data_IF_489013743940
#
_entry.id   IF_489013743940
#
_cell.length_a   1.000
_cell.length_b   1.000
_cell.length_c   1.000
_cell.angle_alpha   90.00
_cell.angle_beta   90.00
_cell.angle_gamma   90.00
#
_symmetry.space_group_name_H-M   'P 1'
#
loop_
_entity.id
_entity.type
_entity.pdbx_description
1 polymer ?
#
# COMPACT_ATOMS: atom_id res chain seq x y z
N UNK A 1 10.91 -22.70 15.81
CA UNK A 1 11.72 -22.61 15.11
C UNK A 1 13.12 -21.80 15.23
N UNK A 2 14.18 -21.18 15.19
CA UNK A 2 15.39 -20.32 14.87
C UNK A 2 15.29 -19.89 13.53
N UNK A 3 15.35 -18.72 13.64
CA UNK A 3 15.39 -17.56 12.36
C UNK A 3 16.42 -16.41 12.32
N UNK A 4 17.45 -16.34 11.66
CA UNK A 4 18.02 -15.66 11.79
C UNK A 4 17.97 -14.46 10.39
N UNK A 5 17.57 -13.26 11.21
CA UNK A 5 16.98 -12.37 10.11
C UNK A 5 17.26 -10.90 10.06
N UNK A 6 17.27 -10.46 9.16
CA UNK A 6 17.75 -8.46 9.09
C UNK A 6 16.69 -7.54 9.03
N UNK A 7 16.83 -6.44 10.35
CA UNK A 7 15.58 -5.67 10.04
C UNK A 7 16.09 -4.11 10.09
N UNK A 8 15.45 -3.58 9.20
CA UNK A 8 16.14 -2.29 9.00
C UNK A 8 16.15 -1.55 10.29
N UNK A 9 16.91 -0.76 10.94
CA UNK A 9 16.78 0.36 11.96
C UNK A 9 17.11 1.94 11.75
N UNK A 10 16.24 2.37 11.83
CA UNK A 10 16.44 3.85 11.68
C UNK A 10 15.50 4.74 13.23
N UNK A 11 15.99 6.03 13.82
CA UNK A 11 15.90 6.43 14.65
C UNK A 11 16.48 8.47 13.87
N UNK A 12 15.65 9.06 13.57
CA UNK A 12 15.98 10.37 12.89
C UNK A 12 16.11 11.39 14.27
N UNK A 13 16.43 10.78 15.65
CA UNK A 13 16.93 11.84 16.45
C UNK A 13 18.61 11.20 16.87
N UNK A 14 18.95 9.95 16.04
CA UNK A 14 20.26 9.51 16.53
C UNK A 14 20.97 9.12 15.35
N UNK A 15 20.48 8.64 14.30
CA UNK A 15 20.74 8.06 13.30
C UNK A 15 21.02 8.75 11.76
N UNK A 16 21.87 8.86 11.14
CA UNK A 16 22.31 9.86 9.86
C UNK A 16 21.56 9.14 8.56
N UNK A 17 21.50 7.89 9.03
CA UNK A 17 20.91 6.93 7.80
C UNK A 17 20.72 5.48 8.24
N UNK A 18 19.54 4.89 7.76
CA UNK A 18 19.02 3.48 7.96
C UNK A 18 20.20 2.26 8.09
N UNK A 19 20.29 1.91 8.64
CA UNK A 19 21.14 0.17 8.96
C UNK A 19 20.28 -0.92 9.06
N UNK A 20 20.65 -2.09 8.64
CA UNK A 20 20.79 -3.23 9.07
C UNK A 20 20.93 -4.00 10.27
N UNK A 21 20.41 -4.56 10.95
CA UNK A 21 19.98 -5.03 12.67
C UNK A 21 20.22 -6.29 12.20
N UNK A 22 21.24 -7.07 12.84
CA UNK A 22 20.97 -8.65 12.26
C UNK A 22 20.08 -9.14 13.82
N UNK A 23 19.27 -10.18 13.87
CA UNK A 23 18.32 -10.97 14.66
C UNK A 23 18.31 -12.10 14.52
N UNK A 24 18.22 -13.27 15.81
CA UNK A 24 18.05 -14.38 16.00
C UNK A 24 16.80 -14.62 16.79
N UNK A 25 15.69 -14.98 16.36
CA UNK A 25 14.58 -15.64 17.01
C UNK A 25 14.29 -16.43 17.29
N UNK A 26 13.46 -16.99 18.24
CA UNK A 26 12.54 -17.97 18.16
C UNK A 26 10.97 -18.26 17.99
N UNK A 27 10.63 -18.59 16.79
CA UNK A 27 9.03 -18.61 16.67
C UNK A 27 8.23 -19.56 16.27
N UNK A 28 7.26 -19.82 16.46
CA UNK A 28 6.45 -21.47 15.58
C UNK A 28 6.71 -21.83 14.51
N UNK A 29 6.88 -22.89 14.32
CA UNK A 29 6.44 -23.55 12.67
C UNK A 29 5.55 -22.94 11.97
N UNK A 30 5.65 -22.26 11.02
CA UNK A 30 4.67 -21.59 10.24
C UNK A 30 4.18 -19.94 10.53
N UNK A 31 4.77 -19.42 11.42
CA UNK A 31 4.82 -18.17 11.63
C UNK A 31 4.98 -16.98 10.83
N UNK A 32 4.15 -16.10 10.82
CA UNK A 32 4.19 -15.19 9.71
C UNK A 32 5.20 -13.74 10.19
N UNK A 33 5.93 -13.44 9.52
CA UNK A 33 7.15 -11.90 9.66
C UNK A 33 6.15 -10.87 10.89
N UNK A 34 4.88 -10.76 10.74
CA UNK A 34 4.83 -10.17 11.99
C UNK A 34 5.02 -10.75 13.47
N UNK A 35 4.98 -11.96 13.40
CA UNK A 35 5.33 -13.02 14.66
C UNK A 35 7.03 -12.41 15.62
N UNK A 36 7.68 -12.56 14.02
CA UNK A 36 9.15 -12.37 14.71
C UNK A 36 9.08 -11.12 14.83
N UNK A 37 8.68 -10.18 13.90
CA UNK A 37 8.79 -8.51 14.57
C UNK A 37 8.14 -8.71 16.18
N UNK A 38 7.66 -9.19 16.64
CA UNK A 38 6.87 -9.21 17.91
C UNK A 38 7.91 -9.74 19.21
N UNK A 39 8.40 -10.80 18.48
CA UNK A 39 9.44 -11.49 19.17
C UNK A 39 10.43 -10.54 19.31
N UNK A 40 10.75 -9.82 17.92
CA UNK A 40 12.43 -9.21 18.32
C UNK A 40 12.04 -7.94 18.89
N UNK A 41 10.48 -7.22 19.30
CA UNK A 41 10.03 -6.14 20.42
C UNK A 41 9.94 -6.24 20.99
N UNK A 42 9.80 -8.22 21.81
CA UNK A 42 10.03 -8.69 22.96
C UNK A 42 11.21 -8.13 23.92
N UNK A 43 12.29 -8.21 22.83
CA UNK A 43 13.81 -8.28 23.17
C UNK A 43 13.96 -6.78 22.91
N UNK A 44 13.72 -6.08 22.32
CA UNK A 44 14.28 -4.61 22.22
C UNK A 44 12.40 -4.08 21.87
N UNK A 45 12.10 -3.48 22.77
CA UNK A 45 11.27 -2.59 22.85
C UNK A 45 11.28 -1.08 21.89
N UNK A 46 12.40 -0.75 21.69
CA UNK A 46 12.94 0.38 20.93
C UNK A 46 12.09 0.05 19.86
N UNK A 47 12.16 -1.32 18.78
CA UNK A 47 11.85 -1.34 17.52
C UNK A 47 10.40 -0.73 17.42
N UNK A 48 10.22 -0.21 16.28
CA UNK A 48 9.38 0.46 15.66
C UNK A 48 8.24 -0.20 14.51
N UNK A 49 7.22 -0.58 14.27
CA UNK A 49 6.58 -1.25 13.49
C UNK A 49 4.94 -1.18 14.00
N UNK A 50 4.22 -1.26 12.54
CA UNK A 50 2.78 -1.26 12.71
C UNK A 50 2.19 -2.54 12.62
N UNK A 51 1.16 -3.01 13.51
CA UNK A 51 0.46 -3.87 13.46
C UNK A 51 -1.28 -3.77 13.70
N UNK A 52 -1.89 -3.89 13.10
CA UNK A 52 -3.38 -4.23 13.69
C UNK A 52 -4.68 -4.94 13.82
N UNK A 53 -4.65 -5.37 12.84
CA UNK A 53 -6.19 -6.76 12.30
C UNK A 53 -5.46 -7.75 12.46
N UNK A 54 -4.28 -8.12 12.30
CA UNK A 54 -3.43 -9.32 12.06
C UNK A 54 -3.64 -10.53 11.33
N UNK A 55 -4.80 -10.00 10.23
CA UNK A 55 -6.06 -10.68 9.08
C UNK A 55 -5.64 -10.36 7.98
N UNK A 56 -4.63 -9.62 7.32
CA UNK A 56 -4.76 -9.50 5.83
C UNK A 56 -5.42 -7.77 5.68
N UNK A 57 -6.44 -7.48 6.59
CA UNK A 57 -7.79 -6.43 6.04
C UNK A 57 -7.43 -5.00 6.68
N UNK A 58 -6.08 -4.99 7.03
CA UNK A 58 -6.32 -3.25 7.66
C UNK A 58 -5.02 -2.96 6.88
N UNK A 59 -4.17 -3.19 6.48
CA UNK A 59 -2.71 -2.72 5.35
C UNK A 59 -1.88 -2.30 6.28
N UNK A 60 -2.01 -1.83 7.43
CA UNK A 60 -1.25 -0.82 8.45
C UNK A 60 0.36 -1.95 8.94
N UNK A 61 0.63 -3.12 8.56
CA UNK A 61 1.46 -3.75 8.25
C UNK A 61 2.50 -4.09 7.06
N UNK A 62 2.05 -3.12 6.02
CA UNK A 62 2.94 -3.38 5.33
C UNK A 62 4.36 -2.81 5.26
N UNK A 63 5.03 -3.92 5.02
CA UNK A 63 6.58 -3.59 5.21
C UNK A 63 7.25 -3.94 3.44
N UNK A 64 8.58 -4.44 3.35
CA UNK A 64 9.44 -5.01 2.10
C UNK A 64 10.00 -5.61 3.06
N UNK A 65 10.16 -7.54 2.56
CA UNK A 65 10.57 -8.33 2.73
C UNK A 65 11.39 -8.64 1.42
N UNK A 66 12.59 -8.85 1.57
CA UNK A 66 13.63 -9.62 0.35
C UNK A 66 13.55 -8.12 -1.06
N UNK A 67 13.45 -6.89 -0.83
CA UNK A 67 12.77 -5.98 -1.33
C UNK A 67 11.96 -5.66 -1.83
N UNK A 68 10.27 -6.86 -1.81
CA UNK A 68 9.36 -6.64 -2.23
C UNK A 68 8.45 -6.49 -1.08
N UNK A 69 7.35 -5.55 -1.38
CA UNK A 69 6.63 -5.13 -0.82
C UNK A 69 5.20 -6.61 -0.26
N UNK A 70 5.01 -6.77 1.29
CA UNK A 70 4.17 -7.37 1.87
C UNK A 70 3.57 -7.02 3.05
N UNK A 71 2.28 -7.79 3.29
CA UNK A 71 1.44 -7.57 4.70
C UNK A 71 2.17 -8.65 5.94
N UNK A 72 3.04 -8.07 6.83
CA UNK A 72 3.88 -8.85 7.70
C UNK A 72 2.99 -9.95 8.40
N UNK A 73 2.01 -9.65 8.76
CA UNK A 73 0.44 -11.01 9.37
C UNK A 73 0.52 -11.76 8.33
N UNK A 74 0.55 -12.01 7.29
CA UNK A 74 0.02 -12.90 6.07
C UNK A 74 1.57 -13.24 5.49
N UNK A 75 2.68 -12.45 4.73
CA UNK A 75 3.52 -13.49 4.62
C UNK A 75 4.30 -14.31 5.45
N UNK A 76 4.65 -15.71 5.14
CA UNK A 76 5.44 -16.58 5.99
C UNK A 76 6.89 -16.06 6.33
N UNK A 77 6.77 -16.52 7.81
CA UNK A 77 8.72 -16.29 7.83
C UNK A 77 9.62 -17.05 7.44
N UNK A 78 10.49 -16.65 7.29
CA UNK A 78 11.58 -17.77 6.58
C UNK A 78 13.21 -17.10 7.24
N UNK A 79 14.31 -18.27 7.25
CA UNK A 79 15.49 -17.53 7.56
C UNK A 79 16.43 -17.11 6.22
N UNK A 80 17.11 -16.04 6.79
CA UNK A 80 17.99 -15.21 6.25
C UNK A 80 17.28 -13.86 5.51
N UNK A 81 15.93 -13.58 6.04
CA UNK A 81 14.93 -12.89 4.90
C UNK A 81 15.75 -11.28 5.97
N UNK A 82 15.06 -10.23 5.26
CA UNK A 82 15.96 -8.74 5.01
C UNK A 82 14.11 -7.99 5.22
N UNK A 83 13.81 -7.38 6.53
CA UNK A 83 12.73 -6.17 6.65
C UNK A 83 13.01 -5.24 6.57
N UNK A 84 12.58 -4.61 5.95
CA UNK A 84 12.72 -3.30 5.59
C UNK A 84 11.31 -2.10 5.67
N UNK A 85 10.90 -0.85 5.94
CA UNK A 85 10.28 -0.19 5.59
C UNK A 85 10.00 0.07 4.10
N UNK A 86 8.59 0.06 3.54
CA UNK A 86 8.41 0.40 2.32
C UNK A 86 9.35 1.54 1.84
N UNK A 87 9.26 2.22 0.43
CA UNK A 87 10.12 2.97 -0.20
C UNK A 87 9.17 4.15 -0.17
N UNK A 88 8.08 4.54 1.17
CA UNK A 88 8.07 5.82 1.19
C UNK A 88 8.92 6.61 2.40
N UNK A 89 8.74 7.93 3.00
CA UNK A 89 9.30 8.54 4.16
C UNK A 89 9.17 7.86 4.96
N UNK A 90 10.51 7.80 5.71
CA UNK A 90 10.73 6.78 6.89
C UNK A 90 10.41 7.74 8.07
N UNK A 91 9.39 7.44 9.08
CA UNK A 91 9.30 8.12 10.42
C UNK A 91 10.26 7.36 11.62
N UNK A 92 10.37 6.01 11.51
CA UNK A 92 11.40 5.42 12.28
C UNK A 92 11.16 3.62 12.19
N UNK A 93 12.50 3.36 11.90
CA UNK A 93 12.73 1.60 11.57
C UNK A 93 11.83 0.96 10.55
N UNK A 94 10.99 0.57 10.99
CA UNK A 94 9.71 0.26 9.94
C UNK A 94 8.70 1.44 9.25
N UNK A 95 8.38 2.14 10.23
CA UNK A 95 7.32 2.96 10.38
C UNK A 95 7.48 4.23 9.33
N UNK A 96 6.53 4.35 8.12
CA UNK A 96 6.49 5.31 7.49
C UNK A 96 5.92 6.05 7.02
N UNK A 97 5.71 7.34 7.08
CA UNK A 97 4.12 8.53 6.98
C UNK A 97 3.48 8.05 5.54
N UNK A 98 2.30 7.18 5.88
CA UNK A 98 1.14 7.02 5.21
C UNK A 98 -0.24 8.04 5.16
N UNK A 99 -0.16 9.20 5.99
CA UNK A 99 -0.55 10.45 5.80
C UNK A 99 -0.61 11.05 4.08
N UNK A 100 0.79 11.24 4.12
CA UNK A 100 1.04 12.16 2.64
C UNK A 100 0.20 11.11 1.70
N UNK A 101 0.80 9.84 1.76
CA UNK A 101 0.38 9.08 0.68
C UNK A 101 -1.22 8.45 0.49
N UNK A 102 -2.21 8.52 2.02
CA UNK A 102 -3.54 8.42 2.08
C UNK A 102 -4.11 9.80 1.72
N UNK A 103 -3.51 11.06 2.18
CA UNK A 103 -4.27 12.12 2.23
C UNK A 103 -4.50 12.93 0.42
N UNK A 104 -3.58 12.27 -0.52
CA UNK A 104 -3.96 12.01 -2.14
C UNK A 104 -4.97 11.37 -2.35
N UNK A 105 -5.51 10.45 -1.96
CA UNK A 105 -6.82 9.56 -2.09
C UNK A 105 -7.52 10.07 -2.61
N UNK A 106 -8.81 10.79 -3.67
CA UNK A 106 -9.98 11.03 -3.62
C UNK A 106 -10.99 10.35 -2.70
N UNK A 107 -11.63 11.64 -2.17
CA UNK A 107 -13.00 10.94 -1.95
C UNK A 107 -14.30 11.58 -2.16
N UNK A 108 -15.23 10.97 -2.26
CA UNK A 108 -16.59 10.77 -3.21
C UNK A 108 -17.14 12.30 -2.50
N UNK A 109 -17.63 13.00 -3.20
CA UNK A 109 -18.27 14.80 -3.29
C UNK A 109 -19.58 13.79 -2.53
N UNK A 110 -20.26 14.21 -1.46
CA UNK A 110 -21.42 14.18 -0.74
C UNK A 110 -22.33 14.87 -1.76
N UNK A 111 -23.35 14.18 -2.29
CA UNK A 111 -24.56 15.14 -2.88
C UNK A 111 -25.92 14.32 -2.29
N UNK A 112 -26.71 15.33 -1.72
CA UNK A 112 -28.61 14.69 -1.68
C UNK A 112 -28.79 15.11 -2.88
N UNK A 113 -28.66 14.05 -3.65
CA UNK A 113 -29.03 13.88 -5.17
C UNK A 113 -30.34 12.80 -5.19
N UNK A 114 -30.77 12.19 -4.07
CA UNK A 114 -31.68 11.55 -3.84
C UNK A 114 -31.25 10.30 -5.21
N UNK A 115 -30.21 9.44 -5.60
CA UNK A 115 -29.75 8.83 -6.47
C UNK A 115 -29.51 7.75 -5.47
N UNK A 116 -30.49 6.04 -5.72
CA UNK A 116 -30.73 5.13 -5.23
C UNK A 116 -29.08 3.96 -5.88
N UNK A 117 -28.22 4.11 -5.57
CA UNK A 117 -27.34 2.98 -6.46
C UNK A 117 -27.77 1.78 -6.57
N UNK A 118 -27.70 0.90 -7.89
CA UNK A 118 -28.86 -0.17 -8.40
C UNK A 118 -27.58 -1.35 -8.06
N UNK A 119 -28.22 -2.65 -7.54
CA UNK A 119 -26.87 -4.14 -8.08
C UNK A 119 -26.05 -3.86 -9.02
N UNK A 120 -26.35 -3.82 -10.17
CA UNK A 120 -25.27 -3.16 -11.05
C UNK A 120 -24.07 -2.53 -11.20
N UNK A 121 -24.37 -1.06 -10.34
CA UNK A 121 -23.82 0.23 -9.56
C UNK A 121 -22.43 -0.51 -8.96
N UNK A 122 -23.38 -1.48 -7.99
CA UNK A 122 -22.00 -1.78 -7.00
C UNK A 122 -21.03 -3.22 -7.50
N UNK A 123 -21.79 -3.66 -8.67
CA UNK A 123 -20.97 -4.85 -8.98
C UNK A 123 -19.34 -3.97 -10.47
N UNK A 124 -20.01 -2.97 -10.43
CA UNK A 124 -19.05 -2.40 -11.36
C UNK A 124 -17.76 -2.07 -10.36
N UNK A 125 -18.05 -1.19 -9.33
CA UNK A 125 -17.03 -0.61 -8.37
C UNK A 125 -16.70 -1.94 -7.58
N UNK A 126 -17.13 -3.08 -7.27
CA UNK A 126 -16.56 -3.89 -6.65
C UNK A 126 -15.09 -4.22 -6.77
N UNK A 127 -14.54 -4.50 -8.35
CA UNK A 127 -13.29 -4.85 -8.17
C UNK A 127 -12.29 -3.74 -7.74
N UNK A 128 -12.80 -2.54 -7.44
CA UNK A 128 -11.96 -1.74 -7.02
C UNK A 128 -12.00 -1.24 -5.31
N UNK A 129 -13.42 -1.63 -4.86
CA UNK A 129 -12.94 -1.05 -3.66
C UNK A 129 -12.51 -1.91 -2.29
N UNK A 130 -12.24 -3.07 -3.00
CA UNK A 130 -11.59 -3.88 -1.75
C UNK A 130 -10.04 -3.60 -1.22
N UNK A 131 -9.63 -2.60 -1.83
CA UNK A 131 -8.21 -1.97 -1.42
C UNK A 131 -8.29 -1.59 0.11
N UNK A 132 -7.00 -1.77 0.47
CA UNK A 132 -6.85 -1.82 2.18
C UNK A 132 -5.90 -0.36 2.51
N UNK A 133 -5.71 0.63 1.36
CA UNK A 133 -4.62 1.80 1.20
C UNK A 133 -3.57 1.41 2.31
N UNK A 134 -3.06 -0.05 1.70
CA UNK A 134 -1.50 -0.28 2.27
C UNK A 134 -0.21 0.24 1.58
N UNK A 135 -0.35 1.07 0.57
CA UNK A 135 0.48 1.44 0.23
C UNK A 135 1.60 0.88 -0.37
N UNK A 136 1.63 -0.60 -0.86
CA UNK A 136 2.54 -1.31 -1.49
C UNK A 136 2.44 -1.02 -3.19
N UNK A 137 1.62 -0.43 -3.46
CA UNK A 137 1.42 -0.59 -4.73
C UNK A 137 2.04 1.17 -5.44
N UNK A 138 2.12 1.75 -4.22
CA UNK A 138 2.51 3.52 -3.94
C UNK A 138 4.46 3.11 -3.84
N UNK A 139 4.03 2.10 -2.88
CA UNK A 139 6.19 2.12 -2.91
C UNK A 139 6.96 2.05 -4.18
N UNK A 140 6.25 0.73 -4.82
CA UNK A 140 6.87 0.48 -6.30
C UNK A 140 6.86 0.88 -7.15
N UNK A 141 6.15 2.19 -7.15
CA UNK A 141 5.39 3.28 -8.33
C UNK A 141 6.66 3.60 -9.41
N UNK A 142 7.19 3.40 -9.96
CA UNK A 142 8.47 3.95 -10.71
C UNK A 142 8.15 5.39 -11.35
N UNK A 143 6.73 5.66 -11.77
CA UNK A 143 6.64 7.01 -12.44
C UNK A 143 6.24 8.20 -11.20
N UNK A 144 6.05 7.43 -9.67
CA UNK A 144 5.92 8.46 -8.79
C UNK A 144 7.35 9.14 -8.91
N UNK A 145 8.20 8.05 -8.88
CA UNK A 145 9.52 8.57 -8.03
C UNK A 145 10.13 10.14 -9.08
N UNK A 146 9.74 9.92 -10.63
CA UNK A 146 10.06 10.70 -11.60
C UNK A 146 9.63 11.75 -12.15
N UNK A 147 8.11 11.97 -11.75
CA UNK A 147 6.74 12.64 -12.21
C UNK A 147 5.91 12.86 -10.75
N UNK A 148 5.15 14.10 -11.43
CA UNK A 148 3.62 14.63 -10.26
C UNK A 148 2.90 13.35 -10.59
N UNK A 149 3.37 12.06 -10.90
CA UNK A 149 1.86 11.31 -10.68
C UNK A 149 1.67 10.73 -8.71
N UNK A 150 0.39 10.92 -9.08
CA UNK A 150 -0.34 10.81 -7.52
C UNK A 150 -0.03 9.26 -7.17
N UNK A 151 0.32 8.51 -8.50
CA UNK A 151 0.08 7.03 -7.83
C UNK A 151 -1.24 6.42 -8.40
N UNK A 152 -0.98 4.62 -8.59
CA UNK A 152 -2.09 3.92 -8.52
C UNK A 152 -2.91 4.07 -7.66
N UNK A 153 -2.75 3.78 -6.34
CA UNK A 153 -3.84 4.49 -5.23
C UNK A 153 -5.15 5.39 -6.02
N UNK A 154 -4.38 6.22 -6.23
CA UNK A 154 -5.24 7.34 -6.22
C UNK A 154 -5.74 6.83 -7.60
N UNK A 155 -5.39 7.01 -8.75
CA UNK A 155 -5.91 6.66 -9.99
C UNK A 155 -6.85 5.53 -9.98
N UNK A 156 -6.72 4.29 -8.50
CA UNK A 156 -7.76 3.45 -8.40
C UNK A 156 -9.17 4.26 -8.25
N UNK A 157 -8.83 4.63 -7.02
CA UNK A 157 -9.86 5.82 -5.88
C UNK A 157 -10.91 6.57 -7.35
N UNK A 158 -10.08 7.34 -8.15
CA UNK A 158 -11.12 8.08 -9.23
C UNK A 158 -11.84 7.10 -10.40
N UNK A 159 -11.30 6.33 -10.52
CA UNK A 159 -12.27 5.53 -11.26
C UNK A 159 -13.17 5.15 -10.41
N UNK A 160 -13.13 4.03 -9.03
CA UNK A 160 -13.88 3.58 -8.16
C UNK A 160 -14.64 4.78 -8.12
N UNK A 161 -14.78 6.01 -7.97
CA UNK A 161 -15.66 6.87 -7.54
C UNK A 161 -16.29 7.24 -9.20
N UNK A 162 -15.47 7.62 -10.04
CA UNK A 162 -16.29 7.97 -11.74
C UNK A 162 -17.20 7.05 -11.87
N UNK A 163 -17.48 5.81 -10.72
CA UNK A 163 -17.94 4.39 -11.12
C UNK A 163 -19.94 4.63 -10.32
N UNK A 164 -20.06 5.95 -9.30
CA UNK A 164 -20.76 5.60 -8.40
C UNK A 164 -21.85 6.61 -8.99
N UNK A 165 -22.58 6.05 -9.62
CA UNK A 165 -23.62 7.08 -9.39
C UNK A 165 -23.93 8.70 -8.92
N UNK A 166 -23.72 8.93 -7.99
CA UNK A 166 -24.03 9.76 -6.74
C UNK A 166 -22.94 10.88 -7.05
N UNK A 167 -21.95 10.43 -7.72
CA UNK A 167 -20.30 11.62 -7.70
C UNK A 167 -21.13 12.60 -8.89
N UNK A 168 -21.19 13.80 -8.74
CA UNK A 168 -21.58 14.59 -9.80
C UNK A 168 -20.03 15.53 -10.40
N UNK A 169 -19.03 14.84 -9.32
CA UNK A 169 -17.89 15.77 -10.44
C UNK A 169 -17.21 15.20 -11.71
N UNK A 170 -16.09 15.62 -12.08
CA UNK A 170 -15.37 14.88 -13.48
C UNK A 170 -14.45 14.17 -12.84
N UNK A 171 -14.42 13.42 -12.60
CA UNK A 171 -12.94 12.40 -12.02
C UNK A 171 -12.03 11.67 -12.95
N UNK A 172 -12.48 11.96 -14.13
CA UNK A 172 -11.31 12.08 -15.44
C UNK A 172 -10.33 13.31 -15.90
N UNK A 173 -11.05 14.34 -15.72
CA UNK A 173 -10.16 15.75 -15.51
C UNK A 173 -9.37 15.55 -14.56
N UNK A 174 -9.65 15.15 -13.12
CA UNK A 174 -9.21 15.16 -12.03
C UNK A 174 -7.66 14.12 -12.05
N UNK A 175 -7.81 12.84 -12.95
CA UNK A 175 -6.80 11.74 -12.71
C UNK A 175 -5.90 12.60 -13.84
N UNK A 176 -6.68 13.30 -15.10
CA UNK A 176 -5.43 14.10 -15.72
C UNK A 176 -4.54 15.30 -15.20
N UNK A 177 -5.01 15.54 -14.28
CA UNK A 177 -4.74 16.72 -13.49
C UNK A 177 -3.02 16.28 -12.77
N UNK A 178 -3.62 14.74 -12.29
CA UNK A 178 -2.95 13.81 -10.87
C UNK A 178 -1.59 13.00 -12.07
N UNK A 179 -1.55 13.19 -13.26
CA UNK A 179 -0.72 12.15 -13.74
C UNK A 179 -1.21 11.32 -14.66
N UNK A 180 -2.19 11.07 -14.82
CA UNK A 180 -3.18 9.78 -15.61
C UNK A 180 -2.20 9.32 -17.04
N UNK A 181 -1.44 9.99 -17.51
CA UNK A 181 -1.05 9.97 -18.67
C UNK A 181 0.30 9.43 -18.64
N UNK A 182 1.22 9.85 -17.31
CA UNK A 182 2.72 9.90 -17.07
C UNK A 182 2.56 8.02 -16.62
N UNK A 183 1.88 7.39 -16.06
CA UNK A 183 2.13 6.10 -15.99
C UNK A 183 2.21 4.76 -16.96
N UNK A 184 3.40 4.19 -17.28
CA UNK A 184 4.31 3.24 -17.78
C UNK A 184 3.59 2.57 -18.25
N UNK A 185 2.50 1.84 -17.51
CA UNK A 185 1.59 0.18 -17.78
C UNK A 185 2.42 -0.68 -17.50
N UNK A 186 3.35 -0.40 -16.40
CA UNK A 186 4.58 -1.83 -15.84
C UNK A 186 4.06 -2.80 -14.99
N UNK A 187 2.78 -2.49 -14.83
CA UNK A 187 1.88 -3.33 -14.12
C UNK A 187 2.63 -4.02 -12.67
N UNK A 188 3.74 -3.48 -11.82
CA UNK A 188 4.44 -3.47 -10.53
C UNK A 188 3.42 -3.12 -9.66
N UNK A 189 2.22 -2.21 -9.61
CA UNK A 189 1.42 -2.14 -8.74
C UNK A 189 0.05 -3.48 -8.43
N UNK A 190 -0.17 -4.25 -9.83
CA UNK A 190 -0.80 -5.20 -9.54
C UNK A 190 -0.07 -6.10 -8.84
N UNK A 191 0.87 -6.33 -9.27
CA UNK A 191 2.08 -7.79 -8.58
C UNK A 191 2.05 -8.14 -7.27
N UNK A 192 2.24 -6.40 -6.86
CA UNK A 192 2.02 -6.69 -5.28
C UNK A 192 1.10 -6.44 -4.42
N UNK A 193 0.14 -6.39 -4.95
CA UNK A 193 -1.45 -5.61 -4.37
C UNK A 193 -1.89 -7.32 -3.51
N UNK A 194 -1.69 -7.42 -2.63
CA UNK A 194 -2.18 -8.34 -1.47
C UNK A 194 -3.70 -8.61 -1.34
N UNK A 195 -4.52 -7.71 -2.46
CA UNK A 195 -6.25 -7.67 -2.69
C UNK A 195 -5.83 -7.92 -4.03
N UNK A 196 -5.16 -8.42 -5.11
CA UNK A 196 -5.05 -8.68 -6.14
C UNK A 196 -5.89 -7.77 -7.40
N UNK A 197 -6.03 -6.18 -6.50
CA UNK A 197 -6.23 -5.53 -7.10
C UNK A 197 -6.10 -4.85 -8.80
N UNK A 198 -6.36 -5.33 -10.16
CA UNK A 198 -5.76 -5.02 -11.25
C UNK A 198 -6.04 -3.05 -11.59
N UNK A 199 -5.08 -2.81 -10.94
CA UNK A 199 -5.30 -0.79 -10.90
C UNK A 199 -5.15 -1.08 -12.24
N UNK A 200 -3.63 -1.35 -12.59
CA UNK A 200 -4.01 -0.86 -14.79
C UNK A 200 -4.80 -0.95 -15.85
N UNK A 201 -5.02 -2.58 -15.59
CA UNK A 201 -6.58 -2.27 -16.66
C UNK A 201 -8.30 -2.12 -16.35
N UNK A 202 -8.24 -1.74 -14.81
CA UNK A 202 -9.36 -2.31 -14.16
C UNK A 202 -9.49 -0.68 -14.11
N UNK A 203 -8.60 0.41 -13.50
CA UNK A 203 -9.04 1.46 -13.47
C UNK A 203 -8.20 2.66 -14.26
N UNK A 204 -6.61 2.68 -14.27
CA UNK A 204 -5.71 3.52 -15.40
C UNK A 204 -6.26 3.36 -17.04
N UNK A 205 -6.12 2.04 -17.48
CA UNK A 205 -6.97 1.93 -18.70
C UNK A 205 -7.90 2.20 -19.24
N UNK A 206 -8.91 2.25 -18.14
CA UNK A 206 -10.42 2.58 -18.42
C UNK A 206 -10.47 4.65 -18.30
N UNK A 207 -9.43 4.78 -17.17
CA UNK A 207 -10.06 6.40 -16.75
C UNK A 207 -9.08 7.23 -18.42
N UNK A 208 -7.94 6.50 -19.41
CA UNK A 208 -8.17 6.99 -20.34
C UNK A 208 -8.75 6.62 -21.64
N UNK A 209 -9.84 5.52 -21.78
CA UNK A 209 -10.44 5.55 -22.65
C UNK A 209 -11.21 6.27 -22.70
N UNK A 210 -11.69 6.69 -21.49
CA UNK A 210 -12.80 7.76 -20.94
C UNK A 210 -11.99 9.49 -21.39
N UNK A 211 -10.80 9.46 -21.37
CA UNK A 211 -10.54 10.78 -21.65
C UNK A 211 -10.31 10.73 -22.82
N UNK A 212 -10.08 10.19 -23.69
CA UNK A 212 -10.05 10.30 -25.24
C UNK A 212 -11.43 10.13 -25.92
#
# INVERSE_FOLDING_TARGET
>A
MQLSVKVSRFDPDTDSEPRLEPWTVEVEEGARVLNVLDAIHSLDPTLSYRSSCRAGQCGSCAVKVNGEPALACTEEAADGMVIEPLDLPVIKDLMTDLVSGISSIPRINTCDCGIIPKQEDIERIKPLRDCIECLSCVSVCPAMKVTDFLGPTSMRSQMRIALDPREPGNRVREAISQGLFTCTSCNRCWRVCPKNIETPGKAIEKLREIAN
#
